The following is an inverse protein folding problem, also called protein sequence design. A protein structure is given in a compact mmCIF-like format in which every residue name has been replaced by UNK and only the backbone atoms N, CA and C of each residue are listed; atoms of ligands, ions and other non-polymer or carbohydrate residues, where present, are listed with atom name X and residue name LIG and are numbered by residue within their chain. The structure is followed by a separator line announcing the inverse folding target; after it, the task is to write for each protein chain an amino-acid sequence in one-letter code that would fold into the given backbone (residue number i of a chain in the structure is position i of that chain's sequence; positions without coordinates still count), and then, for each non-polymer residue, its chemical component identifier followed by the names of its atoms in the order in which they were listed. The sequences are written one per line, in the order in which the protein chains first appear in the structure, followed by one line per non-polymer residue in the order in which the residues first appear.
data_IF_355778862368
#
_entry.id   IF_355778862368
#
_cell.length_a   1.000
_cell.length_b   1.000
_cell.length_c   1.000
_cell.angle_alpha   90.00
_cell.angle_beta   90.00
_cell.angle_gamma   90.00
#
_symmetry.space_group_name_H-M   'P 1'
#
loop_
_entity.id
_entity.type
_entity.pdbx_description
1 polymer ?
#
# COMPACT_ATOMS: atom_id res chain seq x y z
N UNK A 1 -0.99 30.90 13.65
CA UNK A 1 -1.02 29.63 12.69
C UNK A 1 -2.27 28.88 12.07
N UNK A 2 -2.73 28.89 11.20
CA UNK A 2 -3.87 28.02 10.90
C UNK A 2 -3.65 26.53 10.75
N UNK A 3 -3.57 25.90 11.45
CA UNK A 3 -4.27 24.35 10.71
C UNK A 3 -5.25 24.23 9.64
N UNK A 4 -4.82 24.52 8.60
CA UNK A 4 -5.34 23.94 7.35
C UNK A 4 -4.60 24.01 6.03
N UNK A 5 -4.11 22.86 5.58
CA UNK A 5 -4.27 22.40 4.59
C UNK A 5 -3.31 21.09 3.80
N UNK A 6 -3.65 20.07 4.74
CA UNK A 6 -3.87 18.30 4.50
C UNK A 6 -4.86 18.03 4.15
N UNK A 7 -5.26 18.63 2.69
CA UNK A 7 -6.01 17.82 2.21
C UNK A 7 -5.73 16.91 0.96
N UNK A 8 -5.79 15.47 0.68
CA UNK A 8 -5.72 14.76 -0.32
C UNK A 8 -5.81 15.54 -1.75
N UNK A 9 -4.79 15.36 -2.81
CA UNK A 9 -5.33 15.91 -4.16
C UNK A 9 -6.55 15.83 -4.58
N UNK A 10 -6.71 16.46 -5.49
CA UNK A 10 -8.52 16.65 -6.05
C UNK A 10 -8.66 15.34 -6.48
N UNK A 11 -7.90 14.19 -7.37
CA UNK A 11 -7.61 12.95 -7.62
C UNK A 11 -7.54 11.68 -6.62
N UNK A 12 -6.50 12.26 -5.80
CA UNK A 12 -6.62 11.06 -4.71
C UNK A 12 -8.22 11.42 -3.49
N UNK A 13 -8.92 12.43 -3.75
CA UNK A 13 -10.03 12.80 -3.38
C UNK A 13 -11.12 12.24 -4.48
N UNK A 14 -10.55 12.15 -6.03
CA UNK A 14 -11.58 11.92 -6.81
C UNK A 14 -11.59 9.84 -6.99
N UNK A 15 -10.48 9.75 -6.32
CA UNK A 15 -10.45 7.62 -6.66
C UNK A 15 -10.58 7.57 -4.85
N UNK A 16 -10.84 8.03 -3.77
CA UNK A 16 -11.75 7.88 -2.63
C UNK A 16 -13.11 8.01 -2.71
N UNK A 17 -13.01 9.24 -3.27
CA UNK A 17 -14.73 9.35 -3.77
C UNK A 17 -15.06 8.23 -5.06
N UNK A 18 -14.35 8.38 -5.70
CA UNK A 18 -15.16 7.03 -6.73
C UNK A 18 -15.60 5.65 -5.69
N UNK A 19 -14.28 5.39 -5.05
CA UNK A 19 -14.61 4.54 -4.06
C UNK A 19 -15.69 4.08 -3.01
N UNK A 20 -15.84 5.34 -2.65
CA UNK A 20 -16.72 5.99 -1.57
C UNK A 20 -18.33 5.99 -2.56
N UNK A 21 -18.16 6.72 -3.79
CA UNK A 21 -19.57 6.28 -4.55
C UNK A 21 -20.19 5.12 -4.77
N UNK A 22 -18.73 4.51 -5.27
CA UNK A 22 -19.05 2.90 -5.73
C UNK A 22 -19.79 2.29 -4.35
N UNK A 23 -19.00 2.26 -3.61
CA UNK A 23 -19.64 1.67 -2.59
C UNK A 23 -20.44 2.44 -1.42
N UNK A 24 -21.03 3.74 -2.02
CA UNK A 24 -22.44 4.57 -1.42
C UNK A 24 -23.13 4.17 -2.32
N UNK A 25 -22.63 4.24 -3.76
CA UNK A 25 -24.10 3.54 -5.42
C UNK A 25 -24.55 2.25 -4.24
N UNK A 26 -23.91 1.05 -3.96
CA UNK A 26 -24.33 -0.08 -3.52
C UNK A 26 -25.21 0.15 -2.39
N UNK A 27 -24.90 1.40 -0.98
CA UNK A 27 -25.07 1.51 0.20
C UNK A 27 -26.69 1.63 -0.08
N UNK A 28 -26.27 2.93 -1.37
CA UNK A 28 -28.02 3.97 -1.65
C UNK A 28 -28.90 3.15 -2.38
N UNK A 29 -28.21 2.36 -3.54
CA UNK A 29 -28.76 1.37 -3.86
C UNK A 29 -29.87 0.53 -3.00
N UNK A 30 -29.25 -0.41 -1.88
CA UNK A 30 -29.18 -0.72 -1.03
C UNK A 30 -30.75 -0.32 -0.36
N UNK A 31 -30.22 1.50 -0.22
CA UNK A 31 -31.21 2.54 1.20
C UNK A 31 -32.38 2.97 0.25
N UNK A 32 -32.33 2.79 -1.07
CA UNK A 32 -33.19 3.76 -2.37
C UNK A 32 -34.20 2.62 -2.07
N UNK A 33 -33.76 1.39 -2.70
CA UNK A 33 -34.37 0.14 -2.86
C UNK A 33 -35.43 0.13 -1.19
N UNK A 34 -34.72 0.00 -0.57
CA UNK A 34 -35.42 0.11 0.76
C UNK A 34 -36.56 1.31 1.05
N UNK A 35 -36.02 2.16 0.78
CA UNK A 35 -36.65 3.67 0.93
C UNK A 35 -38.22 3.57 -0.03
N UNK A 36 -37.88 3.06 -1.14
CA UNK A 36 -39.38 2.83 -2.04
C UNK A 36 -40.12 1.61 -2.08
N UNK A 37 -39.42 0.67 -0.98
CA UNK A 37 -40.62 -0.20 -0.53
C UNK A 37 -40.46 0.29 1.25
N UNK A 38 -40.62 1.92 1.04
CA UNK A 38 -41.64 2.08 2.14
C UNK A 38 -42.64 2.91 1.57
N UNK A 39 -44.20 2.55 1.83
CA UNK A 39 -45.17 2.62 0.88
C UNK A 39 -45.81 3.86 0.75
N UNK A 40 -45.63 3.62 -1.06
CA UNK A 40 -46.43 5.08 -1.07
C UNK A 40 -47.76 4.76 -0.62
N UNK A 41 -48.03 5.82 0.04
CA UNK A 41 -49.64 5.88 0.46
C UNK A 41 -50.48 6.36 -1.04
N UNK A 42 -50.91 5.35 -1.93
CA UNK A 42 -52.20 5.75 -2.97
C UNK A 42 -52.96 6.02 -1.67
N UNK A 43 -53.77 7.32 -2.30
CA UNK A 43 -54.92 7.47 -1.74
C UNK A 43 -55.98 7.03 -2.56
N UNK A 44 -55.98 5.70 -2.00
CA UNK A 44 -57.57 5.18 -2.38
C UNK A 44 -58.76 5.90 -1.73
N UNK A 45 -59.82 6.29 -2.48
CA UNK A 45 -60.88 6.49 -2.20
C UNK A 45 -61.59 5.57 -0.85
N UNK A 46 -62.11 6.08 -0.08
CA UNK A 46 -63.36 5.33 0.89
C UNK A 46 -62.53 4.32 1.44
N UNK A 47 -62.66 4.39 3.08
CA UNK A 47 -63.00 3.09 3.68
C UNK A 47 -62.99 1.72 3.55
N UNK A 48 -62.93 0.52 3.97
CA UNK A 48 -63.37 0.16 5.12
C UNK A 48 -62.76 -0.91 5.67
N UNK A 49 -61.95 -1.06 7.05
CA UNK A 49 -61.93 -1.72 7.89
C UNK A 49 -60.85 -3.20 7.06
N UNK A 50 -59.37 -2.91 7.88
CA UNK A 50 -59.24 -4.58 8.53
C UNK A 50 -57.56 -3.95 8.81
N UNK A 51 -56.87 -3.47 9.77
CA UNK A 51 -54.96 -3.44 9.90
C UNK A 51 -55.70 -4.57 11.31
N UNK A 52 -55.19 -6.05 11.44
CA UNK A 52 -54.25 -6.46 12.02
C UNK A 52 -53.72 -7.64 11.15
N UNK A 53 -52.33 -8.07 12.05
CA UNK A 53 -51.54 -8.89 11.35
C UNK A 53 -50.54 -8.29 10.06
N UNK A 54 -49.36 -7.71 9.97
CA UNK A 54 -48.84 -7.25 8.81
C UNK A 54 -47.46 -7.18 9.44
N UNK A 55 -47.08 -8.09 9.97
CA UNK A 55 -45.24 -8.06 9.71
C UNK A 55 -44.60 -9.18 9.08
N UNK A 56 -45.48 -9.86 9.14
CA UNK A 56 -45.08 -11.81 8.39
C UNK A 56 -46.07 -11.91 7.23
N UNK A 57 -46.92 -10.86 6.60
CA UNK A 57 -47.91 -11.09 5.58
C UNK A 57 -46.98 -10.51 4.35
N UNK A 58 -45.93 -10.20 4.09
CA UNK A 58 -44.98 -9.85 2.43
C UNK A 58 -43.87 -11.04 2.65
N UNK A 59 -43.65 -11.37 3.40
CA UNK A 59 -42.62 -12.30 2.82
C UNK A 59 -43.42 -13.96 2.79
N UNK A 60 -44.24 -13.64 3.54
CA UNK A 60 -45.25 -15.05 2.71
C UNK A 60 -46.17 -14.87 1.40
N UNK A 61 -46.44 -13.79 1.28
CA UNK A 61 -46.67 -13.33 0.04
C UNK A 61 -45.35 -13.09 -0.96
N UNK A 62 -44.57 -12.66 -0.53
CA UNK A 62 -42.95 -13.18 -1.51
C UNK A 62 -42.55 -14.57 -1.77
N UNK A 63 -42.81 -15.74 -0.41
CA UNK A 63 -42.66 -16.66 -0.73
C UNK A 63 -43.73 -17.66 -1.83
N UNK A 64 -44.83 -17.02 -1.74
CA UNK A 64 -45.80 -17.43 -2.89
C UNK A 64 -45.94 -16.74 -4.11
N UNK A 65 -44.98 -15.54 -4.00
CA UNK A 65 -45.04 -15.13 -5.43
C UNK A 65 -43.76 -15.94 -6.36
N UNK A 66 -42.64 -16.25 -5.26
CA UNK A 66 -41.56 -17.53 -5.79
C UNK A 66 -42.27 -18.78 -6.26
N UNK A 67 -43.14 -19.36 -5.26
CA UNK A 67 -43.51 -20.46 -5.70
C UNK A 67 -44.46 -20.17 -6.89
N UNK A 68 -45.37 -19.30 -7.36
CA UNK A 68 -46.40 -18.99 -8.66
C UNK A 68 -45.21 -18.74 -9.42
N UNK A 69 -44.32 -17.69 -9.51
CA UNK A 69 -43.78 -17.36 -10.58
C UNK A 69 -42.79 -18.17 -11.30
N UNK A 70 -42.55 -19.39 -10.51
CA UNK A 70 -41.52 -20.48 -11.34
C UNK A 70 -40.11 -20.18 -11.50
N UNK A 71 -39.91 -19.19 -10.61
CA UNK A 71 -38.70 -17.96 -11.04
C UNK A 71 -38.14 -18.60 -9.82
N UNK A 72 -37.07 -19.71 -9.64
CA UNK A 72 -36.28 -19.73 -8.69
C UNK A 72 -35.22 -18.61 -8.84
N UNK A 73 -34.24 -18.66 -7.58
CA UNK A 73 -33.28 -17.62 -7.57
C UNK A 73 -32.33 -18.44 -8.46
N UNK A 74 -31.53 -17.77 -9.42
CA UNK A 74 -30.75 -18.64 -9.95
C UNK A 74 -29.37 -19.03 -9.35
N UNK A 75 -29.23 -20.04 -9.74
CA UNK A 75 -28.60 -21.21 -8.60
C UNK A 75 -26.89 -20.41 -8.70
N UNK A 76 -26.09 -20.28 -7.05
CA UNK A 76 -25.09 -19.84 -6.89
C UNK A 76 -24.00 -20.85 -7.63
N UNK A 77 -23.13 -19.78 -8.59
CA UNK A 77 -22.01 -20.16 -9.69
C UNK A 77 -21.60 -21.60 -8.91
N UNK A 78 -21.01 -22.08 -9.64
CA UNK A 78 -20.64 -23.14 -9.42
C UNK A 78 -19.23 -23.23 -8.71
N UNK A 79 -18.37 -23.86 -7.93
CA UNK A 79 -16.97 -24.11 -7.63
C UNK A 79 -16.10 -24.01 -8.68
N UNK A 80 -15.98 -24.73 -9.88
CA UNK A 80 -15.47 -24.76 -11.03
C UNK A 80 -15.61 -23.24 -11.84
N UNK A 81 -16.98 -22.71 -12.09
CA UNK A 81 -17.07 -21.43 -12.57
C UNK A 81 -16.27 -20.54 -11.82
N UNK A 82 -16.54 -20.38 -10.76
CA UNK A 82 -15.91 -19.56 -9.88
C UNK A 82 -14.08 -19.47 -9.72
N UNK A 83 -13.81 -20.93 -9.87
CA UNK A 83 -12.02 -21.16 -9.94
C UNK A 83 -11.47 -20.74 -11.21
N UNK A 84 -12.86 -20.75 -12.29
CA UNK A 84 -11.88 -20.56 -13.88
C UNK A 84 -12.41 -18.98 -13.60
N UNK A 85 -12.89 -18.11 -13.14
CA UNK A 85 -13.19 -16.64 -13.03
C UNK A 85 -12.32 -15.89 -12.57
N UNK A 86 -11.68 -16.68 -11.33
CA UNK A 86 -10.72 -16.04 -10.58
C UNK A 86 -8.86 -16.60 -10.80
N UNK A 87 -8.93 -17.60 -12.17
CA UNK A 87 -7.59 -17.53 -12.80
C UNK A 87 -7.96 -16.44 -13.95
N UNK A 88 -9.02 -16.17 -14.82
CA UNK A 88 -9.13 -15.45 -15.25
C UNK A 88 -8.89 -13.88 -15.29
N UNK A 89 -9.15 -13.52 -13.54
CA UNK A 89 -8.96 -12.41 -13.07
C UNK A 89 -7.52 -12.07 -12.85
N UNK A 90 -6.75 -12.86 -12.78
CA UNK A 90 -5.06 -12.46 -12.64
C UNK A 90 -4.50 -12.13 -13.82
N UNK A 91 -5.28 -12.30 -14.73
CA UNK A 91 -4.72 -11.54 -16.49
C UNK A 91 -4.92 -10.16 -16.15
N UNK A 92 -4.23 -9.78 -16.41
CA UNK A 92 -3.80 -8.08 -16.43
C UNK A 92 -2.60 -7.64 -15.88
N UNK A 93 -2.71 -6.09 -15.31
CA UNK A 93 -2.47 -5.28 -14.44
C UNK A 93 -2.89 -5.71 -12.48
N UNK A 94 -2.04 -5.34 -12.09
CA UNK A 94 -2.51 -5.38 -10.54
C UNK A 94 -3.68 -4.47 -9.77
N UNK A 95 -4.19 -3.84 -10.30
CA UNK A 95 -4.98 -2.98 -10.11
C UNK A 95 -6.99 -4.00 -11.00
N UNK A 96 -6.26 -4.17 -12.21
CA UNK A 96 -7.25 -4.86 -12.51
C UNK A 96 -8.02 -6.26 -12.03
N UNK A 97 -6.76 -7.00 -11.47
CA UNK A 97 -6.49 -8.26 -10.91
C UNK A 97 -6.98 -8.31 -9.97
N UNK A 98 -6.72 -7.42 -8.51
CA UNK A 98 -7.15 -7.11 -7.33
C UNK A 98 -9.01 -6.79 -7.26
N UNK A 99 -9.37 -5.84 -8.53
CA UNK A 99 -10.86 -5.73 -8.85
C UNK A 99 -11.60 -6.55 -8.92
N UNK A 100 -11.43 -6.99 -9.99
CA UNK A 100 -11.51 -8.30 -10.58
C UNK A 100 -11.76 -9.74 -9.67
N UNK A 101 -10.27 -9.85 -8.75
CA UNK A 101 -10.90 -11.41 -7.69
C UNK A 101 -11.64 -10.22 -6.99
N UNK A 102 -11.78 -9.62 -6.11
CA UNK A 102 -12.43 -8.69 -5.11
C UNK A 102 -13.88 -8.84 -5.99
N UNK A 103 -14.28 -8.67 -6.80
CA UNK A 103 -15.76 -8.59 -7.66
C UNK A 103 -16.48 -10.16 -7.62
N UNK A 104 -15.43 -11.30 -8.21
CA UNK A 104 -15.75 -12.14 -7.92
C UNK A 104 -16.47 -12.70 -6.61
N UNK A 105 -15.05 -12.59 -5.80
CA UNK A 105 -15.19 -13.46 -4.31
C UNK A 105 -16.63 -12.64 -3.65
N UNK A 106 -16.68 -11.51 -4.09
CA UNK A 106 -17.75 -10.89 -2.88
C UNK A 106 -18.91 -10.91 -3.79
N UNK A 107 -19.13 -11.31 -4.93
CA UNK A 107 -20.66 -11.88 -5.51
C UNK A 107 -20.37 -13.13 -5.32
N UNK A 108 -19.66 -14.16 -5.49
CA UNK A 108 -20.10 -15.90 -4.80
C UNK A 108 -20.46 -15.95 -3.42
N UNK A 109 -19.82 -14.85 -2.62
CA UNK A 109 -19.79 -14.54 -0.97
C UNK A 109 -21.68 -14.29 -1.20
N UNK A 110 -21.91 -13.61 -1.37
CA UNK A 110 -23.34 -12.70 -1.58
C UNK A 110 -24.20 -13.65 -2.07
N UNK A 111 -23.98 -14.68 -3.19
CA UNK A 111 -24.67 -15.86 -3.93
C UNK A 111 -25.46 -16.74 -2.67
N UNK A 112 -23.83 -17.20 -1.92
CA UNK A 112 -24.29 -17.77 -0.73
C UNK A 112 -24.93 -16.92 0.23
N UNK A 113 -25.00 -15.99 0.24
CA UNK A 113 -26.03 -15.63 1.48
C UNK A 113 -24.93 -14.69 2.41
N UNK A 114 -23.44 -15.08 2.54
CA UNK A 114 -22.18 -14.68 2.83
C UNK A 114 -21.79 -13.18 3.27
N UNK A 115 -22.58 -12.52 1.97
CA UNK A 115 -22.04 -11.13 1.76
C UNK A 115 -21.67 -9.95 2.54
N UNK A 116 -22.69 -10.83 3.50
CA UNK A 116 -22.37 -9.21 4.88
C UNK A 116 -22.02 -9.86 6.46
N UNK A 117 -21.11 -11.39 6.16
CA UNK A 117 -20.87 -11.95 7.07
C UNK A 117 -19.53 -10.98 6.85
N UNK A 118 -18.98 -10.49 8.72
CA UNK A 118 -17.58 -10.05 8.90
C UNK A 118 -16.45 -10.95 8.53
N UNK A 119 -16.11 -11.76 8.99
CA UNK A 119 -15.13 -12.84 9.01
C UNK A 119 -14.90 -13.20 7.13
N UNK A 120 -15.87 -13.38 6.98
CA UNK A 120 -15.85 -13.12 5.11
C UNK A 120 -15.46 -12.06 4.60
N UNK A 121 -15.46 -10.97 4.77
CA UNK A 121 -14.98 -9.85 4.28
C UNK A 121 -13.72 -9.57 4.61
N UNK A 122 -13.42 -10.30 5.92
CA UNK A 122 -11.79 -9.84 6.52
C UNK A 122 -10.88 -10.11 5.08
N UNK A 123 -11.39 -11.93 5.04
CA UNK A 123 -10.53 -12.85 4.34
C UNK A 123 -10.70 -12.09 3.16
N UNK A 124 -11.56 -11.74 2.05
CA UNK A 124 -11.73 -11.13 1.55
C UNK A 124 -10.71 -9.91 1.05
N UNK A 125 -10.68 -9.18 2.09
CA UNK A 125 -9.69 -7.88 1.82
C UNK A 125 -8.17 -8.55 2.43
N UNK A 126 -7.87 -9.42 3.06
CA UNK A 126 -6.54 -10.25 3.38
C UNK A 126 -6.09 -10.77 2.26
N UNK A 127 -7.35 -11.63 1.56
CA UNK A 127 -6.16 -12.22 -0.03
C UNK A 127 -5.76 -10.76 -0.96
N UNK A 128 -6.89 -9.96 -1.18
CA UNK A 128 -6.75 -9.34 -2.43
C UNK A 128 -5.08 -8.14 -1.97
N UNK A 129 -4.98 -7.63 -0.19
CA UNK A 129 -3.63 -7.45 0.10
C UNK A 129 -2.34 -8.44 -0.29
N UNK A 130 -2.63 -9.76 -0.31
CA UNK A 130 -1.68 -11.06 -0.40
C UNK A 130 -1.15 -10.57 -2.17
N UNK A 131 -2.42 -9.99 -2.84
CA UNK A 131 -1.67 -9.84 -4.48
C UNK A 131 -0.92 -8.77 -4.44
N UNK A 132 -1.10 -7.62 -3.29
CA UNK A 132 -0.24 -6.28 -3.66
C UNK A 132 1.45 -6.43 -3.27
N UNK A 133 1.65 -8.02 -2.54
CA UNK A 133 3.20 -7.94 -1.98
C UNK A 133 4.16 -8.27 -2.62
N UNK A 134 3.94 -8.89 -4.36
CA UNK A 134 4.57 -10.00 -4.99
C UNK A 134 5.85 -9.37 -5.65
N UNK A 135 6.76 -8.44 -5.27
CA UNK A 135 7.62 -7.69 -6.15
C UNK A 135 9.06 -8.48 -5.72
N UNK A 136 9.91 -9.69 -6.41
CA UNK A 136 10.84 -10.05 -6.11
C UNK A 136 12.34 -8.61 -6.00
N UNK A 137 12.84 -8.77 -5.13
CA UNK A 137 13.68 -7.56 -4.71
C UNK A 137 14.94 -8.12 -5.11
N UNK A 138 16.11 -8.14 -5.08
CA UNK A 138 17.32 -8.80 -4.82
C UNK A 138 17.34 -8.92 -3.11
N UNK A 139 18.12 -9.97 -2.42
CA UNK A 139 18.53 -9.95 -1.18
C UNK A 139 20.14 -10.34 -1.25
N UNK A 140 20.22 -9.46 -0.60
CA UNK A 140 21.77 -9.28 0.01
C UNK A 140 21.62 -9.81 1.91
N UNK A 141 22.69 -10.59 1.76
CA UNK A 141 22.96 -11.14 3.12
C UNK A 141 24.75 -10.85 3.46
N UNK A 142 25.04 -11.70 4.62
CA UNK A 142 26.37 -11.27 5.06
C UNK A 142 27.21 -11.96 4.58
N UNK A 143 26.97 -13.27 3.69
CA UNK A 143 28.03 -13.14 2.76
C UNK A 143 28.36 -12.42 1.61
N UNK A 144 26.99 -11.32 1.24
CA UNK A 144 27.77 -10.40 0.31
C UNK A 144 29.02 -8.97 0.69
N UNK A 145 29.02 -9.50 1.72
CA UNK A 145 29.88 -8.31 2.39
C UNK A 145 31.33 -8.95 2.50
N UNK A 146 32.43 -7.40 2.62
CA UNK A 146 33.64 -8.20 2.91
C UNK A 146 33.53 -7.54 4.34
N UNK A 147 33.77 -8.81 5.62
CA UNK A 147 33.63 -8.37 6.58
C UNK A 147 35.07 -7.94 6.90
N UNK A 148 35.28 -7.51 8.58
CA UNK A 148 36.33 -7.06 9.09
C UNK A 148 36.06 -6.95 10.68
N UNK A 149 37.90 -7.58 11.28
CA UNK A 149 37.45 -7.46 12.74
C UNK A 149 36.52 -5.71 13.61
N UNK A 150 36.40 -6.20 14.70
CA UNK A 150 35.90 -5.46 15.50
C UNK A 150 36.88 -4.28 16.09
N UNK A 151 37.45 -3.70 15.30
CA UNK A 151 38.36 -2.61 16.07
C UNK A 151 37.76 -1.08 15.92
N UNK A 152 38.26 0.14 16.73
CA UNK A 152 37.63 1.34 16.82
C UNK A 152 38.45 1.65 15.37
N UNK A 153 39.25 1.22 15.19
CA UNK A 153 39.88 1.87 13.81
C UNK A 153 39.13 1.33 12.27
N UNK A 154 38.94 -0.07 12.41
CA UNK A 154 37.58 -0.40 11.60
C UNK A 154 36.46 0.13 11.73
N UNK A 155 35.50 0.46 12.83
CA UNK A 155 34.15 1.06 13.01
C UNK A 155 34.49 2.20 12.36
N UNK A 156 35.34 2.62 12.74
CA UNK A 156 35.67 4.64 12.29
C UNK A 156 35.60 4.57 10.82
N UNK A 157 36.69 3.77 9.98
CA UNK A 157 36.54 4.10 8.59
C UNK A 157 35.71 3.41 8.09
N UNK A 158 34.54 2.01 8.42
CA UNK A 158 32.84 1.91 8.01
C UNK A 158 32.31 3.64 8.31
N UNK A 159 32.07 3.67 9.52
CA UNK A 159 31.75 5.22 9.66
C UNK A 159 31.28 6.35 8.51
N UNK A 160 32.71 5.97 8.13
CA UNK A 160 33.23 7.30 7.40
C UNK A 160 33.04 7.13 5.58
N UNK A 161 33.10 5.54 5.52
CA UNK A 161 32.92 5.22 4.28
C UNK A 161 30.89 5.29 4.19
N UNK A 162 30.67 4.85 4.80
CA UNK A 162 28.96 5.24 4.26
C UNK A 162 28.66 6.79 4.73
N UNK A 163 28.89 7.50 5.65
CA UNK A 163 28.71 8.77 5.23
C UNK A 163 29.24 9.55 3.91
N UNK A 164 30.11 9.25 3.47
CA UNK A 164 31.12 9.67 2.49
C UNK A 164 29.88 9.33 0.99
N UNK A 165 29.82 8.01 1.09
CA UNK A 165 28.90 6.71 0.06
C UNK A 165 27.33 8.17 -0.37
N UNK A 166 26.64 7.74 1.41
CA UNK A 166 25.58 8.71 1.11
C UNK A 166 25.63 10.12 0.74
N UNK A 167 26.80 10.70 1.19
CA UNK A 167 26.98 12.19 0.24
C UNK A 167 26.92 12.23 -0.70
N UNK A 168 28.03 11.16 -1.33
CA UNK A 168 28.35 11.57 -2.77
C UNK A 168 26.43 11.23 -3.92
N UNK A 169 25.63 10.93 -3.14
CA UNK A 169 24.68 10.22 -3.96
C UNK A 169 23.27 11.24 -3.25
N UNK A 170 23.66 12.20 -3.21
CA UNK A 170 22.42 13.37 -2.79
C UNK A 170 20.99 13.42 -3.58
N UNK A 171 20.86 12.73 -4.67
CA UNK A 171 20.11 12.38 -5.27
C UNK A 171 19.10 11.29 -5.33
N UNK A 172 19.69 10.67 -3.82
CA UNK A 172 18.87 9.88 -3.78
C UNK A 172 17.82 10.00 -2.22
N UNK A 173 16.99 10.77 -3.12
CA UNK A 173 16.65 11.73 -2.11
C UNK A 173 14.51 11.20 -1.88
N UNK A 174 14.37 10.76 -0.80
CA UNK A 174 12.82 10.75 -0.16
C UNK A 174 11.85 11.95 -0.54
N UNK A 175 12.45 13.13 -0.30
CA UNK A 175 12.00 14.39 -0.29
C UNK A 175 11.58 14.44 -1.83
N UNK A 176 12.86 14.29 -2.63
CA UNK A 176 12.64 14.78 -4.10
C UNK A 176 11.59 13.67 -4.74
N UNK A 177 11.23 12.25 -4.46
CA UNK A 177 10.33 10.90 -4.72
C UNK A 177 9.10 11.40 -4.09
N UNK A 178 8.80 11.93 -3.08
CA UNK A 178 7.69 12.25 -2.90
C UNK A 178 7.10 13.36 -3.17
N UNK A 179 7.94 14.80 -3.57
CA UNK A 179 7.51 15.40 -4.41
C UNK A 179 7.49 15.75 -5.73
N UNK A 180 7.98 14.30 -6.52
CA UNK A 180 7.63 14.47 -7.68
C UNK A 180 6.67 13.66 -8.01
N UNK A 181 6.19 12.94 -7.26
CA UNK A 181 5.24 11.65 -6.70
C UNK A 181 3.98 12.59 -6.52
N UNK A 182 4.04 13.52 -5.41
CA UNK A 182 2.72 14.39 -4.92
C UNK A 182 2.37 14.93 -6.46
N UNK A 183 3.37 15.88 -6.88
CA UNK A 183 2.93 16.59 -7.88
C UNK A 183 2.57 16.07 -9.45
N UNK A 184 3.17 14.83 -9.54
CA UNK A 184 2.60 13.93 -10.58
C UNK A 184 1.02 13.81 -10.69
N UNK A 185 0.59 13.32 -9.45
CA UNK A 185 -0.87 13.02 -8.67
C UNK A 185 -1.62 14.53 -8.67
N UNK A 186 -1.26 15.68 -8.30
CA UNK A 186 -1.98 16.81 -8.15
C UNK A 186 -2.42 17.73 -9.71
N UNK A 187 -1.09 17.40 -10.32
CA UNK A 187 -1.25 17.76 -12.03
C UNK A 187 -1.70 16.55 -13.10
N UNK A 188 -1.61 15.17 -12.65
CA UNK A 188 -2.23 14.64 -13.96
C UNK A 188 -0.77 14.87 -14.81
N UNK A 189 0.27 14.75 -14.32
CA UNK A 189 1.77 15.17 -14.97
C UNK A 189 2.49 13.51 -15.40
N UNK A 190 2.43 12.76 -16.01
CA UNK A 190 3.57 11.82 -16.53
C UNK A 190 4.89 12.17 -16.83
N UNK A 191 4.74 13.66 -17.69
CA UNK A 191 6.52 13.89 -17.23
C UNK A 191 7.15 14.19 -15.73
N UNK A 192 6.11 14.69 -14.44
CA UNK A 192 6.98 14.36 -13.57
C UNK A 192 7.27 12.91 -13.17
N UNK A 193 6.63 12.31 -13.52
CA UNK A 193 6.62 10.24 -12.81
C UNK A 193 8.47 10.00 -13.72
N UNK A 194 8.60 10.80 -15.30
CA UNK A 194 9.83 10.47 -15.47
C UNK A 194 11.13 10.63 -14.56
N UNK A 195 10.95 11.48 -13.98
CA UNK A 195 11.67 12.13 -12.57
C UNK A 195 12.36 11.31 -11.95
N UNK A 196 11.76 10.13 -11.78
CA UNK A 196 11.47 9.18 -10.72
C UNK A 196 13.09 8.26 -11.28
N UNK A 197 12.64 8.02 -12.18
CA UNK A 197 13.73 6.90 -12.86
C UNK A 197 15.46 7.20 -12.19
N UNK A 198 15.62 8.91 -13.06
CA UNK A 198 17.09 9.01 -12.35
C UNK A 198 17.43 9.04 -10.83
N UNK A 199 16.11 9.10 -9.64
CA UNK A 199 16.36 9.03 -8.56
C UNK A 199 16.47 7.60 -8.17
N UNK A 200 15.42 6.20 -8.85
CA UNK A 200 16.11 5.16 -8.62
C UNK A 200 17.02 4.56 -9.02
N UNK A 201 17.73 5.43 -10.09
CA UNK A 201 18.94 4.61 -10.01
C UNK A 201 20.45 5.16 -9.45
N UNK A 202 20.43 6.45 -8.56
CA UNK A 202 20.99 6.44 -7.63
C UNK A 202 20.70 6.26 -6.44
N UNK A 203 19.62 5.61 -5.76
CA UNK A 203 19.50 4.74 -4.89
C UNK A 203 20.12 3.32 -5.41
N UNK A 204 20.27 2.83 -6.77
CA UNK A 204 21.07 1.85 -7.04
C UNK A 204 22.26 2.12 -6.96
N UNK A 205 22.94 2.89 -7.59
CA UNK A 205 24.52 3.40 -7.65
C UNK A 205 24.90 3.59 -5.69
N UNK A 206 23.86 3.95 -5.02
CA UNK A 206 24.51 3.78 -3.57
C UNK A 206 24.66 2.40 -2.78
N UNK A 207 23.76 1.60 -3.13
CA UNK A 207 23.54 0.00 -2.90
C UNK A 207 24.72 -0.69 -3.61
N UNK A 208 25.34 -0.04 -4.61
CA UNK A 208 26.55 -0.51 -5.13
C UNK A 208 27.47 0.09 -4.52
N UNK A 209 27.93 1.13 -3.90
CA UNK A 209 29.21 1.86 -3.40
C UNK A 209 28.78 1.09 -2.32
N UNK A 210 27.79 0.96 -1.44
CA UNK A 210 28.04 0.74 -0.14
C UNK A 210 27.96 -1.18 -0.26
N UNK A 211 27.98 -2.12 -0.74
CA UNK A 211 28.51 -3.26 -1.30
C UNK A 211 30.13 -3.75 -0.97
N UNK A 212 30.72 -2.12 -1.16
CA UNK A 212 32.28 -2.13 -1.79
C UNK A 212 33.09 -1.52 -0.22
N UNK A 213 31.99 -1.70 0.92
CA UNK A 213 32.47 -1.21 2.05
C UNK A 213 33.05 -2.51 3.49
N UNK A 214 34.26 -2.20 3.74
CA UNK A 214 34.72 -3.23 4.42
C UNK A 214 33.46 -3.04 5.89
N UNK A 215 33.20 -3.97 6.38
CA UNK A 215 31.83 -4.21 7.88
C UNK A 215 32.43 -4.70 8.64
N UNK A 216 32.92 -3.94 9.98
CA UNK A 216 32.77 -4.38 10.94
C UNK A 216 31.93 -5.63 11.36
N UNK A 217 32.32 -6.98 11.70
CA UNK A 217 31.53 -8.37 12.17
C UNK A 217 29.78 -7.49 12.74
N UNK A 218 30.22 -6.83 13.17
CA UNK A 218 29.17 -6.75 14.56
C UNK A 218 28.41 -5.32 13.70
N UNK A 219 28.34 -5.12 12.83
CA UNK A 219 27.61 -3.63 12.22
C UNK A 219 27.10 -4.37 10.76
N UNK A 220 27.47 -5.93 10.63
CA UNK A 220 26.98 -6.62 9.52
C UNK A 220 25.45 -6.74 9.27
N UNK A 221 24.54 -7.12 10.56
CA UNK A 221 23.71 -7.30 10.16
C UNK A 221 22.60 -6.04 9.89
N UNK A 222 23.12 -5.10 10.43
CA UNK A 222 22.85 -3.64 10.29
C UNK A 222 22.37 -3.46 8.71
N UNK A 223 24.04 -3.69 8.17
CA UNK A 223 24.17 -3.09 7.21
C UNK A 223 23.51 -3.83 6.26
N UNK A 224 23.38 -5.19 5.57
CA UNK A 224 22.65 -5.80 5.21
C UNK A 224 21.37 -5.36 4.97
N UNK A 225 20.47 -5.14 6.38
CA UNK A 225 19.67 -4.72 6.10
C UNK A 225 19.53 -2.80 5.44
N UNK A 226 19.77 -2.00 5.77
CA UNK A 226 20.42 -0.87 5.25
C UNK A 226 20.66 -1.48 3.61
N UNK A 227 21.18 -2.00 2.98
CA UNK A 227 21.44 -2.40 1.40
C UNK A 227 19.90 -3.19 1.34
N UNK A 228 19.43 -3.89 1.79
CA UNK A 228 17.98 -4.63 1.35
C UNK A 228 17.11 -3.47 0.95
N UNK A 229 16.79 -2.00 2.54
CA UNK A 229 15.60 -1.87 2.46
C UNK A 229 16.41 -0.28 1.19
N UNK A 230 17.36 -0.01 1.02
CA UNK A 230 17.78 0.88 0.12
C UNK A 230 17.36 0.41 -1.37
N UNK A 231 17.86 -1.11 -1.75
CA UNK A 231 17.39 -1.68 -2.84
C UNK A 231 15.95 -1.73 -2.95
N UNK A 232 15.19 -1.90 -1.74
CA UNK A 232 13.69 -1.83 -1.92
C UNK A 232 12.98 -1.15 -2.23
N UNK A 233 13.33 0.41 -1.64
CA UNK A 233 13.11 1.84 -2.33
C UNK A 233 13.32 1.82 -3.77
N UNK A 234 14.88 1.59 -4.08
CA UNK A 234 14.67 1.99 -5.74
C UNK A 234 13.95 1.03 -6.52
N UNK A 235 13.36 -0.27 -6.28
CA UNK A 235 12.74 -0.90 -7.25
C UNK A 235 10.72 -0.02 -7.19
N UNK A 236 10.62 0.07 -5.41
CA UNK A 236 9.55 0.65 -5.23
C UNK A 236 9.21 2.19 -6.39
N UNK A 237 10.69 2.82 -6.38
CA UNK A 237 9.91 3.79 -7.35
C UNK A 237 9.88 3.59 -8.93
N UNK A 238 9.94 2.23 -9.09
CA UNK A 238 9.62 2.03 -10.76
C UNK A 238 8.10 1.58 -10.05
N UNK A 239 7.81 0.61 -9.51
CA UNK A 239 6.29 0.99 -9.29
C UNK A 239 5.79 1.93 -9.34
N UNK A 240 5.95 2.76 -8.60
CA UNK A 240 5.26 3.82 -8.48
C UNK A 240 5.28 5.05 -9.87
N UNK A 241 5.75 4.30 -11.01
CA UNK A 241 5.83 5.32 -12.05
C UNK A 241 4.91 4.78 -12.88
N UNK A 242 4.25 3.51 -13.25
CA UNK A 242 3.25 2.42 -13.03
C UNK A 242 2.15 3.44 -12.79
N UNK A 243 1.85 4.77 -12.03
CA UNK A 243 0.70 5.14 -11.42
C UNK A 243 -0.51 5.62 -12.67
N UNK A 244 -0.19 5.43 -14.03
CA UNK A 244 -1.27 5.93 -15.22
C UNK A 244 -1.89 4.51 -15.77
N UNK A 245 -0.96 3.68 -15.30
CA UNK A 245 -1.46 2.34 -15.86
C UNK A 245 -2.19 1.46 -14.58
N UNK A 246 -1.39 1.55 -13.83
CA UNK A 246 -1.94 0.64 -12.80
C UNK A 246 -1.60 1.51 -10.97
N UNK A 247 -2.77 2.15 -10.64
CA UNK A 247 -2.41 2.66 -9.95
C UNK A 247 -2.28 2.50 -8.40
N UNK A 248 -2.73 0.90 -7.78
CA UNK A 248 -2.73 0.03 -7.11
C UNK A 248 -1.53 -0.06 -7.24
N UNK A 249 -0.40 -0.81 -7.93
CA UNK A 249 0.92 -1.09 -8.20
C UNK A 249 1.76 0.12 -7.55
N UNK A 250 1.30 1.04 -7.99
CA UNK A 250 1.70 2.59 -8.00
C UNK A 250 1.34 2.62 -6.20
N UNK A 251 0.30 2.81 -5.78
CA UNK A 251 0.28 2.93 -4.09
C UNK A 251 1.01 2.01 -3.22
N UNK A 252 1.13 0.85 -3.94
CA UNK A 252 1.84 -0.24 -2.91
C UNK A 252 3.68 0.35 -3.32
N UNK A 253 3.64 0.46 -4.37
CA UNK A 253 4.88 1.25 -4.56
C UNK A 253 5.52 2.33 -3.37
N UNK A 254 4.76 3.59 -3.28
CA UNK A 254 4.68 4.41 -2.21
C UNK A 254 5.13 4.10 -0.92
N UNK A 255 4.14 2.84 -0.54
CA UNK A 255 3.84 2.43 0.89
C UNK A 255 5.35 1.83 1.12
N UNK A 256 5.94 0.82 0.06
CA UNK A 256 7.14 0.34 0.47
C UNK A 256 8.92 1.05 0.33
N UNK A 257 8.22 2.37 -0.34
CA UNK A 257 9.20 3.58 0.05
C UNK A 257 9.23 4.32 0.86
N UNK A 258 8.41 4.24 1.59
CA UNK A 258 8.12 5.25 2.91
C UNK A 258 8.66 3.94 4.16
N UNK A 259 8.23 3.42 4.12
CA UNK A 259 8.39 2.56 4.98
C UNK A 259 9.88 1.57 5.05
N UNK A 260 10.52 1.87 3.39
CA UNK A 260 11.70 1.26 3.79
C UNK A 260 13.09 2.30 4.22
N UNK A 261 12.07 3.61 3.36
CA UNK A 261 13.11 4.53 4.04
C UNK A 261 13.15 5.29 5.45
N UNK A 262 12.09 4.95 6.21
CA UNK A 262 11.49 5.41 7.18
C UNK A 262 13.06 4.25 8.20
N UNK A 263 12.68 3.40 7.63
CA UNK A 263 13.88 1.94 8.22
C UNK A 263 15.14 2.31 8.17
N UNK A 264 15.35 2.90 7.00
CA UNK A 264 17.14 3.40 6.85
C UNK A 264 17.11 4.46 7.68
N UNK A 265 16.35 5.20 7.80
CA UNK A 265 16.75 6.47 8.65
C UNK A 265 16.82 5.82 10.55
N UNK A 266 15.95 4.71 10.97
CA UNK A 266 16.24 4.33 12.15
C UNK A 266 17.34 3.41 11.89
N UNK A 267 17.94 2.64 11.10
CA UNK A 267 19.06 2.35 11.20
C UNK A 267 19.97 2.64 11.40
N UNK A 268 20.30 4.07 10.62
CA UNK A 268 20.92 4.83 10.90
C UNK A 268 21.02 5.92 11.82
N UNK A 269 20.34 5.84 12.68
CA UNK A 269 20.09 6.64 14.38
C UNK A 269 20.82 5.44 15.02
N UNK A 270 20.22 3.86 14.98
CA UNK A 270 20.82 2.72 16.17
C UNK A 270 22.60 2.81 15.83
N UNK A 271 22.74 2.71 14.20
CA UNK A 271 24.33 2.82 13.64
C UNK A 271 25.32 4.36 14.84
N UNK A 272 24.58 5.31 14.48
CA UNK A 272 25.18 6.20 15.30
C UNK A 272 25.32 6.22 16.88
N UNK A 273 23.90 5.50 17.33
CA UNK A 273 24.25 4.99 19.15
C UNK A 273 25.24 4.40 19.04
N UNK A 274 25.52 3.06 18.13
CA UNK A 274 26.44 2.31 18.37
C UNK A 274 27.98 3.03 18.12
N UNK A 275 28.38 4.09 17.73
CA UNK A 275 29.41 4.73 17.64
C UNK A 275 29.79 5.36 18.56
N UNK A 276 28.86 5.53 19.06
CA UNK A 276 28.89 6.79 20.07
C UNK A 276 28.77 5.87 21.90
N UNK A 277 28.36 4.75 21.53
CA UNK A 277 28.58 3.90 22.83
C UNK A 277 30.30 2.73 22.45
N UNK A 278 30.48 3.11 21.61
CA UNK A 278 31.77 2.39 21.44
C UNK A 278 32.90 3.18 21.47
N UNK A 279 32.30 4.50 21.95
CA UNK A 279 33.39 5.92 21.57
C UNK A 279 34.17 6.06 20.77
N UNK A 280 33.43 5.85 19.65
CA UNK A 280 34.00 5.92 18.11
C UNK A 280 34.26 7.10 18.04
N UNK A 281 35.10 8.61 17.65
CA UNK A 281 34.62 9.54 18.00
C UNK A 281 34.75 10.01 16.12
N UNK A 282 34.07 10.86 15.96
CA UNK A 282 34.29 11.97 14.19
C UNK A 282 34.65 13.11 14.58
N UNK A 283 35.87 13.50 13.90
CA UNK A 283 36.07 14.98 13.18
C UNK A 283 35.42 16.14 12.98
N UNK A 284 35.80 17.00 12.73
CA UNK A 284 34.25 17.84 12.07
C UNK A 284 34.85 18.12 10.84
N UNK A 285 36.04 17.62 10.65
CA UNK A 285 36.54 17.65 8.93
C UNK A 285 36.20 16.42 7.92
N UNK A 286 35.79 15.35 9.08
CA UNK A 286 35.24 14.38 8.06
C UNK A 286 33.84 13.89 8.14
N UNK A 287 33.48 12.84 6.81
CA UNK A 287 31.99 12.61 6.75
C UNK A 287 31.30 12.06 7.70
N UNK A 288 32.35 11.01 8.53
CA UNK A 288 31.20 10.82 9.64
C UNK A 288 31.15 11.67 10.78
N UNK A 289 31.96 13.15 10.81
CA UNK A 289 30.65 14.06 11.56
C UNK A 289 29.08 14.37 11.54
N UNK A 290 28.83 14.00 10.50
CA UNK A 290 27.05 13.55 10.06
C UNK A 290 25.98 12.76 11.29
N UNK A 291 27.15 11.67 11.67
CA UNK A 291 26.58 10.41 12.72
C UNK A 291 26.32 11.80 14.03
N UNK A 292 27.24 12.92 14.51
CA UNK A 292 26.74 13.68 15.98
C UNK A 292 25.06 14.06 15.49
N UNK A 293 24.68 14.52 14.13
CA UNK A 293 23.43 15.60 14.25
C UNK A 293 22.71 14.29 13.90
N UNK A 294 22.75 13.01 13.69
CA UNK A 294 21.32 12.27 14.05
C UNK A 294 21.24 11.68 15.30
N UNK A 295 22.35 11.77 16.33
CA UNK A 295 22.06 12.06 17.88
C UNK A 295 21.75 13.14 18.30
N UNK A 296 21.72 14.18 18.18
CA UNK A 296 21.26 15.67 18.43
C UNK A 296 20.14 15.57 18.87
N UNK A 297 19.40 15.94 19.85
CA UNK A 297 18.13 16.01 19.74
C UNK A 297 17.61 16.98 19.12
N UNK A 298 16.63 17.26 18.00
CA UNK A 298 16.16 17.99 17.31
C UNK A 298 15.83 19.14 17.65
N UNK A 299 16.46 20.70 17.71
CA UNK A 299 15.89 21.91 17.76
C UNK A 299 14.42 21.85 17.81
#
# INVERSE_FOLDING_TARGET
MAAGSYLPSAQFVLVAVSIAISGGLIIAAERYTAKENAPAQLTSATESEAVQNSDDDWKRSLEEIQLQSGISLPEPPSEESVAAFLAAAQEGNVTESVSRTLFITLSNAAAQGLGSDIPTQDKLIAGAQAQLGQGATQAYTTADLELVPNTKENMHAYGNGLAAAVNAHPQASAAQVLYSMGFAVDNNSVLELQKLEPISREYRALVDELLLLSTPETLSPIHVQILNDLSRAAESIKNMQALPQDPLLSLTGLQVFQSSTAEVLRLFINLARQFSENAILFTTDEPGSAWEVLLSPSL
#
